data_IF_806126157998
#
_entry.id   IF_806126157998
#
_cell.length_a   1.000
_cell.length_b   1.000
_cell.length_c   1.000
_cell.angle_alpha   90.00
_cell.angle_beta   90.00
_cell.angle_gamma   90.00
#
_symmetry.space_group_name_H-M   'P 1'
#
loop_
_entity.id
_entity.type
_entity.pdbx_description
1 polymer ?
#
# COMPACT_ATOMS: atom_id res chain seq x y z
N UNK A 1 3.54 19.21 -11.22
CA UNK A 1 4.73 19.75 -11.44
C UNK A 1 5.22 18.46 -10.67
N UNK A 2 5.65 17.77 -11.35
CA UNK A 2 7.16 16.61 -10.37
C UNK A 2 8.08 17.41 -9.41
N UNK A 3 8.22 17.34 -7.96
CA UNK A 3 8.97 17.71 -7.02
C UNK A 3 9.98 16.65 -7.61
N UNK A 4 11.38 17.32 -8.41
CA UNK A 4 12.70 16.96 -8.39
C UNK A 4 13.40 17.09 -7.14
N UNK A 5 13.25 15.84 -6.08
CA UNK A 5 14.01 15.77 -4.77
C UNK A 5 15.47 15.30 -5.86
N UNK A 6 16.31 16.59 -5.38
CA UNK A 6 17.82 16.14 -5.51
C UNK A 6 18.04 15.21 -5.07
N UNK A 7 18.98 14.33 -5.40
CA UNK A 7 19.56 13.16 -5.37
C UNK A 7 20.08 13.14 -3.72
N UNK A 8 20.99 14.49 -3.48
CA UNK A 8 21.85 14.77 -2.10
C UNK A 8 21.21 14.62 -1.18
N UNK A 9 19.31 14.49 -1.42
CA UNK A 9 18.25 14.81 -0.32
C UNK A 9 18.32 13.17 0.24
N UNK A 10 17.84 12.22 -1.19
CA UNK A 10 17.98 10.74 -0.49
C UNK A 10 19.14 10.16 -0.30
N UNK A 11 20.28 10.71 -0.07
CA UNK A 11 21.61 10.21 0.24
C UNK A 11 21.70 10.85 1.83
N UNK A 12 21.31 11.90 2.22
CA UNK A 12 21.16 12.63 3.29
C UNK A 12 19.82 11.68 4.34
N UNK A 13 18.88 11.66 3.90
CA UNK A 13 18.08 10.76 4.60
C UNK A 13 18.42 9.26 4.53
N UNK A 14 19.10 8.46 3.72
CA UNK A 14 19.96 6.99 3.46
C UNK A 14 20.68 7.26 5.06
N UNK A 15 21.41 8.42 5.43
CA UNK A 15 22.75 8.58 6.04
C UNK A 15 22.20 8.99 7.70
N UNK A 16 20.73 9.24 7.89
CA UNK A 16 20.51 9.99 9.23
C UNK A 16 20.65 8.16 10.25
N UNK A 17 21.46 8.52 11.26
CA UNK A 17 21.03 7.54 12.07
C UNK A 17 19.82 8.01 12.92
N UNK A 18 18.52 7.02 12.43
CA UNK A 18 17.72 7.39 13.42
C UNK A 18 17.45 7.38 14.79
N UNK A 19 18.66 6.23 15.18
CA UNK A 19 18.59 6.12 16.68
C UNK A 19 19.34 7.18 17.73
N UNK A 20 20.26 8.35 16.73
CA UNK A 20 20.74 9.57 17.81
C UNK A 20 19.27 10.31 17.34
N UNK A 21 18.50 10.42 15.95
CA UNK A 21 17.59 11.67 16.53
C UNK A 21 16.47 11.74 17.71
N UNK A 22 16.43 10.63 18.33
CA UNK A 22 15.63 10.15 19.09
C UNK A 22 15.88 11.08 20.39
N UNK A 23 17.05 11.77 20.67
CA UNK A 23 17.46 12.43 21.48
C UNK A 23 17.43 13.80 21.60
N UNK A 24 17.41 14.47 20.19
CA UNK A 24 17.13 15.75 19.72
C UNK A 24 15.68 15.90 19.27
N UNK A 25 14.63 15.28 19.13
CA UNK A 25 13.45 15.42 18.73
C UNK A 25 12.63 14.68 19.51
N UNK A 26 12.47 15.04 20.71
CA UNK A 26 11.34 13.99 21.37
C UNK A 26 9.64 14.63 21.18
N UNK A 27 9.46 15.35 20.47
CA UNK A 27 7.86 15.74 19.80
C UNK A 27 7.95 14.77 18.62
N UNK A 28 9.14 14.50 17.62
CA UNK A 28 8.63 13.56 16.41
C UNK A 28 8.95 12.06 16.58
N UNK A 29 9.03 11.72 18.02
CA UNK A 29 9.53 10.45 18.35
C UNK A 29 8.98 9.31 17.90
N UNK A 30 6.79 9.71 17.65
CA UNK A 30 5.57 8.95 17.43
C UNK A 30 6.22 8.52 15.43
N UNK A 31 6.34 9.64 15.01
CA UNK A 31 6.62 9.78 13.56
C UNK A 31 7.49 8.77 13.19
N UNK A 32 8.90 9.10 13.75
CA UNK A 32 10.25 8.27 13.45
C UNK A 32 9.69 6.89 13.48
N UNK A 33 9.52 6.42 14.69
CA UNK A 33 8.72 5.27 15.11
C UNK A 33 8.09 4.48 14.14
N UNK A 34 7.11 5.21 13.54
CA UNK A 34 6.07 4.61 12.87
C UNK A 34 6.58 4.32 11.08
N UNK A 35 7.41 5.71 10.67
CA UNK A 35 8.41 5.11 9.24
C UNK A 35 9.34 4.42 9.73
N UNK A 36 9.89 4.19 10.75
CA UNK A 36 11.01 2.67 10.95
C UNK A 36 10.32 1.72 10.80
N UNK A 37 9.17 1.42 11.72
CA UNK A 37 8.51 -0.06 11.70
C UNK A 37 7.56 -0.15 10.76
N UNK A 38 7.49 1.07 9.65
CA UNK A 38 6.34 0.90 7.99
C UNK A 38 7.26 0.61 7.43
N UNK A 39 8.53 1.54 6.99
CA UNK A 39 9.47 1.52 6.00
C UNK A 39 10.71 1.33 6.17
N UNK A 40 11.45 0.86 6.20
CA UNK A 40 12.57 0.76 5.82
C UNK A 40 13.50 1.45 4.69
N UNK A 41 14.80 1.57 5.22
CA UNK A 41 15.18 2.52 4.24
C UNK A 41 15.20 2.00 2.72
N UNK A 42 15.22 0.78 2.69
CA UNK A 42 14.95 -0.01 1.29
C UNK A 42 13.76 0.69 0.25
N UNK A 43 12.12 0.71 0.98
CA UNK A 43 11.15 1.08 0.51
C UNK A 43 11.10 2.63 0.63
N UNK A 44 11.90 3.38 1.36
CA UNK A 44 11.88 4.81 1.36
C UNK A 44 12.37 5.29 0.57
N UNK A 45 13.79 4.79 -0.07
CA UNK A 45 14.41 5.15 -1.41
C UNK A 45 13.41 4.45 -2.64
N UNK A 46 12.89 3.43 -2.72
CA UNK A 46 11.97 2.94 -4.00
C UNK A 46 10.73 4.14 -4.14
N UNK A 47 10.28 4.61 -2.72
CA UNK A 47 8.97 6.16 -3.54
C UNK A 47 9.48 6.97 -3.52
N UNK A 48 10.59 7.50 -3.30
CA UNK A 48 11.48 7.85 -3.53
C UNK A 48 11.50 8.88 -5.33
N UNK A 49 12.03 7.42 -5.13
CA UNK A 49 12.33 7.08 -6.75
C UNK A 49 11.46 6.96 -8.00
N UNK A 50 10.38 6.85 -7.42
CA UNK A 50 8.87 7.01 -7.98
C UNK A 50 8.17 5.48 -8.17
N UNK A 51 8.57 4.59 -7.47
CA UNK A 51 8.23 2.86 -7.73
C UNK A 51 8.46 2.31 -6.42
N UNK A 52 7.39 1.37 -6.03
CA UNK A 52 7.58 0.49 -4.97
C UNK A 52 6.96 -0.46 -5.38
N UNK A 53 8.02 -1.57 -5.29
CA UNK A 53 7.63 -3.16 -5.88
C UNK A 53 7.32 -3.81 -3.98
N UNK A 54 5.76 -4.66 -4.04
CA UNK A 54 5.38 -5.41 -2.81
C UNK A 54 5.44 -6.52 -3.24
N UNK A 55 5.79 -7.33 -2.36
CA UNK A 55 5.09 -9.11 -2.71
C UNK A 55 4.08 -9.26 -2.60
N UNK A 56 3.72 -10.64 -3.14
CA UNK A 56 2.40 -11.20 -2.82
C UNK A 56 2.40 -11.58 -1.29
N UNK A 57 3.48 -11.97 -0.78
CA UNK A 57 3.43 -12.45 0.71
C UNK A 57 2.58 -11.24 1.47
N UNK A 58 3.66 -10.24 1.03
CA UNK A 58 3.15 -8.71 2.32
C UNK A 58 1.91 -8.12 1.88
N UNK A 59 1.32 -8.49 0.16
CA UNK A 59 0.02 -7.82 0.05
C UNK A 59 -1.12 -9.11 0.74
N UNK A 60 -0.96 -10.46 0.81
CA UNK A 60 -1.75 -11.71 1.25
C UNK A 60 -1.61 -11.48 2.87
N UNK A 61 -0.67 -11.18 3.40
CA UNK A 61 -0.36 -11.14 4.91
C UNK A 61 -1.59 -9.66 5.58
N UNK A 62 -1.16 -8.69 4.70
CA UNK A 62 -2.40 -7.38 4.88
C UNK A 62 -3.63 -7.70 4.41
N UNK A 63 -3.59 -8.13 3.09
CA UNK A 63 -5.30 -8.36 3.53
C UNK A 63 -6.13 -9.58 4.25
N UNK A 64 -4.77 -10.39 4.83
CA UNK A 64 -5.63 -11.52 6.13
C UNK A 64 -5.71 -10.42 7.27
N UNK A 65 -5.11 -9.58 7.77
CA UNK A 65 -5.33 -9.29 8.76
C UNK A 65 -6.63 -8.17 8.66
N UNK A 66 -6.95 -7.92 7.85
CA UNK A 66 -8.14 -6.88 7.04
C UNK A 66 -9.09 -7.25 6.81
N UNK A 67 -8.99 -8.83 6.56
CA UNK A 67 -10.70 -9.63 6.46
C UNK A 67 -11.04 -9.35 7.54
N UNK A 68 -12.97 -8.95 7.75
CA UNK A 68 -13.78 -9.36 8.83
C UNK A 68 -14.25 -10.59 9.30
N UNK A 69 -14.30 -10.74 10.47
CA UNK A 69 -14.85 -12.00 11.25
C UNK A 69 -16.44 -12.44 10.43
N UNK A 70 -16.99 -11.15 10.22
CA UNK A 70 -18.25 -11.14 10.14
C UNK A 70 -18.61 -11.27 8.61
N UNK A 71 -17.54 -11.08 7.37
CA UNK A 71 -17.69 -11.16 6.32
C UNK A 71 -17.85 -12.69 5.57
N UNK A 72 -18.41 -12.56 4.53
CA UNK A 72 -19.18 -13.78 3.37
C UNK A 72 -17.38 -14.48 3.27
N UNK A 73 -16.55 -13.75 3.45
CA UNK A 73 -15.41 -14.32 2.75
C UNK A 73 -14.46 -14.54 3.61
N UNK A 74 -13.75 -16.01 3.91
CA UNK A 74 -12.73 -16.30 4.80
C UNK A 74 -11.17 -15.67 4.63
N UNK A 75 -11.64 -16.21 2.92
CA UNK A 75 -10.06 -16.32 2.66
C UNK A 75 -9.55 -15.49 1.64
N UNK A 76 -8.46 -14.44 1.10
CA UNK A 76 -8.35 -13.76 -0.25
C UNK A 76 -6.53 -14.46 -0.42
N UNK A 77 -6.36 -14.67 -1.48
CA UNK A 77 -4.99 -15.27 -1.30
C UNK A 77 -4.88 -14.60 -2.99
N UNK A 78 -4.06 -13.74 -2.77
CA UNK A 78 -3.31 -13.17 -4.53
C UNK A 78 -2.17 -13.75 -4.97
N UNK A 79 -2.06 -14.01 -6.08
CA UNK A 79 -0.60 -14.50 -6.84
C UNK A 79 -0.66 -13.66 -7.76
N UNK A 80 0.95 -12.80 -8.62
CA UNK A 80 0.90 -12.10 -9.30
C UNK A 80 1.71 -12.97 -10.28
N UNK A 81 1.69 -12.61 -11.52
CA UNK A 81 2.00 -13.37 -12.59
C UNK A 81 3.17 -12.74 -13.62
N UNK A 82 4.09 -12.97 -14.24
CA UNK A 82 5.10 -12.50 -14.97
C UNK A 82 4.33 -11.61 -16.65
N UNK A 83 2.99 -12.43 -16.92
CA UNK A 83 2.04 -11.92 -17.83
C UNK A 83 1.16 -10.86 -17.92
N UNK A 84 1.61 -10.12 -16.48
CA UNK A 84 0.48 -9.10 -16.21
C UNK A 84 -0.69 -9.55 -15.26
N UNK A 85 -1.16 -10.84 -15.30
CA UNK A 85 -1.89 -11.00 -14.81
C UNK A 85 -2.09 -11.25 -13.12
N UNK A 86 -3.26 -10.87 -12.61
CA UNK A 86 -3.02 -11.01 -10.79
C UNK A 86 -4.04 -12.10 -11.17
N UNK A 87 -3.74 -13.32 -10.12
CA UNK A 87 -4.77 -14.31 -9.81
C UNK A 87 -5.41 -13.69 -8.31
N UNK A 88 -6.60 -14.44 -8.05
CA UNK A 88 -7.48 -14.24 -6.93
C UNK A 88 -7.95 -15.29 -6.43
N UNK A 89 -7.85 -15.75 -5.28
CA UNK A 89 -8.38 -17.15 -4.70
C UNK A 89 -9.29 -16.66 -3.71
N UNK A 90 -10.42 -16.82 -3.84
CA UNK A 90 -11.24 -16.44 -2.58
C UNK A 90 -11.76 -17.94 -2.21
N UNK A 91 -12.21 -17.89 -0.58
CA UNK A 91 -13.03 -18.99 0.20
C UNK A 91 -13.61 -18.02 0.53
N UNK A 92 -15.13 -18.60 0.68
CA UNK A 92 -16.36 -18.35 1.46
C UNK A 92 -17.21 -19.64 2.60
N UNK A 93 -17.95 -18.98 2.70
CA UNK A 93 -18.64 -19.79 3.71
C UNK A 93 -19.68 -19.94 2.75
N UNK A 94 -20.28 -19.41 1.70
CA UNK A 94 -21.77 -19.58 0.98
C UNK A 94 -21.41 -21.22 0.19
N UNK A 95 -22.42 -21.10 -0.13
CA UNK A 95 -22.81 -22.60 -1.44
C UNK A 95 -21.23 -22.65 -2.14
N UNK A 96 -20.41 -22.35 -2.65
CA UNK A 96 -18.96 -22.07 -3.42
C UNK A 96 -18.16 -21.34 -2.29
N UNK A 97 -17.63 -22.79 -2.17
CA UNK A 97 -16.80 -22.52 -0.99
C UNK A 97 -15.23 -22.04 -1.61
N UNK A 98 -15.23 -22.02 -3.02
CA UNK A 98 -13.86 -21.33 -3.57
C UNK A 98 -13.78 -20.88 -5.16
N UNK A 99 -13.70 -19.82 -5.08
CA UNK A 99 -14.01 -19.03 -6.40
C UNK A 99 -11.96 -18.37 -6.83
N UNK A 100 -12.13 -18.78 -8.18
CA UNK A 100 -10.62 -18.28 -8.77
C UNK A 100 -11.41 -17.42 -9.59
N UNK A 101 -10.68 -16.10 -9.85
CA UNK A 101 -10.68 -15.58 -10.59
C UNK A 101 -8.94 -15.30 -11.11
N UNK A 102 -8.74 -14.63 -12.28
CA UNK A 102 -7.56 -14.25 -12.77
C UNK A 102 -8.16 -12.56 -13.98
N UNK A 103 -7.12 -11.77 -14.01
CA UNK A 103 -7.42 -10.44 -14.64
C UNK A 103 -6.32 -10.00 -14.14
N UNK A 104 -6.29 -8.49 -14.81
CA UNK A 104 -5.85 -7.53 -14.59
C UNK A 104 -6.07 -6.15 -13.89
N UNK A 105 -5.49 -5.68 -12.98
CA UNK A 105 -5.74 -3.99 -12.46
C UNK A 105 -5.54 -3.21 -13.70
N UNK A 106 -6.45 -2.40 -13.77
CA UNK A 106 -6.99 -0.89 -14.37
C UNK A 106 -6.48 0.15 -14.30
N UNK A 107 -6.59 0.26 -12.81
CA UNK A 107 -6.32 1.36 -12.26
C UNK A 107 -5.95 1.21 -10.94
N UNK A 108 -5.43 1.92 -10.18
CA UNK A 108 -5.27 1.81 -8.67
C UNK A 108 -4.11 3.20 -8.70
N UNK A 109 -5.03 3.84 -7.30
CA UNK A 109 -5.19 5.20 -7.19
C UNK A 109 -4.96 5.24 -5.20
N UNK A 110 -4.20 6.15 -5.20
CA UNK A 110 -4.21 6.50 -3.55
C UNK A 110 -3.51 7.68 -3.53
N UNK A 111 -4.51 8.77 -2.80
CA UNK A 111 -4.33 9.99 -2.73
C UNK A 111 -5.06 10.37 -0.89
N UNK A 112 -4.70 11.59 -0.83
CA UNK A 112 -5.30 12.18 0.79
C UNK A 112 -6.52 12.20 0.24
N UNK A 113 -7.36 12.09 -0.78
CA UNK A 113 -9.02 12.19 -0.68
C UNK A 113 -9.48 10.88 -0.86
N UNK A 114 -8.98 9.34 -1.93
CA UNK A 114 -9.36 8.62 -2.45
C UNK A 114 -8.00 7.73 -2.14
N UNK A 115 -8.68 5.85 -2.32
CA UNK A 115 -8.12 4.97 -2.41
C UNK A 115 -8.47 4.00 -2.99
N UNK A 116 -8.21 3.96 -4.06
CA UNK A 116 -9.11 2.59 -5.11
C UNK A 116 -8.97 1.64 -6.01
N UNK A 117 -8.71 0.33 -6.44
CA UNK A 117 -8.35 -0.31 -7.23
C UNK A 117 -9.26 -0.49 -8.22
N UNK A 118 -9.29 -0.69 -9.22
CA UNK A 118 -10.00 -1.34 -10.25
C UNK A 118 -9.51 -2.16 -10.72
N UNK A 119 -9.96 -3.58 -10.79
CA UNK A 119 -9.71 -5.11 -11.04
C UNK A 119 -10.46 -5.40 -12.37
N UNK A 120 -9.87 -6.03 -13.48
CA UNK A 120 -10.62 -6.64 -14.49
C UNK A 120 -10.57 -8.35 -14.70
N UNK A 121 -11.86 -8.76 -14.41
CA UNK A 121 -12.00 -10.36 -14.78
C UNK A 121 -12.19 -11.01 -15.61
N UNK A 122 -10.46 -11.29 -16.05
CA UNK A 122 -10.33 -12.17 -17.85
C UNK A 122 -11.06 -13.64 -17.52
N UNK A 123 -10.96 -14.30 -16.46
CA UNK A 123 -11.16 -15.83 -16.06
C UNK A 123 -11.48 -16.21 -14.76
N UNK A 124 -12.28 -16.51 -14.87
CA UNK A 124 -13.22 -17.16 -13.64
C UNK A 124 -14.09 -18.66 -13.72
N UNK A 125 -13.30 -19.41 -12.06
CA UNK A 125 -13.38 -20.17 -12.10
C UNK A 125 -14.32 -21.16 -10.94
N UNK A 126 -15.09 -22.04 -10.85
CA UNK A 126 -15.01 -22.69 -8.88
C UNK A 126 -14.80 -24.10 -10.17
N UNK A 127 -13.90 -24.12 -8.59
CA UNK A 127 -13.22 -25.48 -8.58
C UNK A 127 -14.31 -26.09 -8.05
N UNK A 128 -14.14 -27.94 -8.72
CA UNK A 128 -15.18 -28.86 -8.31
C UNK A 128 -16.81 -28.98 -8.73
N UNK A 129 -17.11 -28.03 -9.60
CA UNK A 129 -18.82 -27.71 -9.91
C UNK A 129 -18.92 -27.85 -10.93
N UNK A 130 -18.47 -28.68 -12.37
CA UNK A 130 -17.80 -29.20 -13.72
C UNK A 130 -19.12 -28.51 -14.58
N UNK A 131 -20.31 -28.58 -14.46
CA UNK A 131 -21.35 -27.93 -15.86
C UNK A 131 -21.34 -26.31 -14.94
N UNK A 132 -21.16 -25.98 -13.48
CA UNK A 132 -21.90 -24.70 -13.22
C UNK A 132 -20.79 -23.74 -13.41
N UNK A 133 -19.27 -24.56 -13.46
CA UNK A 133 -17.84 -23.47 -13.76
C UNK A 133 -17.95 -23.12 -14.95
N UNK A 134 -18.84 -24.08 -15.71
CA UNK A 134 -18.46 -24.02 -17.28
C UNK A 134 -19.56 -22.40 -17.59
N UNK A 135 -20.81 -22.38 -16.72
CA UNK A 135 -21.58 -21.19 -16.96
C UNK A 135 -21.20 -19.88 -16.44
N UNK A 136 -20.67 -20.11 -15.39
CA UNK A 136 -19.70 -19.41 -14.22
C UNK A 136 -19.12 -18.14 -15.27
N UNK A 137 -17.95 -19.29 -15.82
CA UNK A 137 -16.73 -18.71 -16.89
C UNK A 137 -17.52 -17.75 -17.98
N UNK A 138 -18.94 -17.91 -18.50
CA UNK A 138 -19.26 -17.49 -19.44
C UNK A 138 -20.66 -16.16 -19.16
N UNK A 139 -20.35 -15.76 -17.57
CA UNK A 139 -21.42 -14.65 -17.21
C UNK A 139 -20.86 -13.70 -16.82
N UNK A 140 -21.18 -12.33 -17.14
CA UNK A 140 -20.49 -11.52 -16.31
C UNK A 140 -20.21 -11.81 -14.67
N UNK A 141 -19.32 -10.73 -14.29
CA UNK A 141 -18.89 -11.19 -12.45
C UNK A 141 -20.26 -10.51 -11.67
N UNK A 142 -20.95 -9.55 -12.57
CA UNK A 142 -22.17 -8.83 -11.55
C UNK A 142 -23.50 -9.79 -12.21
N UNK A 143 -23.40 -10.41 -13.03
CA UNK A 143 -24.75 -11.77 -13.11
C UNK A 143 -24.06 -12.67 -11.90
N UNK A 144 -22.95 -12.97 -11.90
CA UNK A 144 -21.98 -14.47 -11.49
C UNK A 144 -23.03 -13.85 -9.43
N UNK A 145 -22.33 -12.28 -9.05
CA UNK A 145 -22.91 -11.71 -8.12
C UNK A 145 -24.43 -12.07 -7.64
N UNK A 146 -25.10 -11.87 -8.29
CA UNK A 146 -26.47 -12.13 -8.38
C UNK A 146 -27.30 -13.30 -8.58
N UNK A 147 -26.05 -14.52 -8.35
CA UNK A 147 -26.81 -15.71 -8.81
C UNK A 147 -26.09 -16.66 -7.24
N UNK A 148 -24.51 -16.16 -6.64
CA UNK A 148 -24.12 -15.95 -5.33
C UNK A 148 -24.51 -15.60 -4.37
N UNK A 149 -25.09 -14.32 -4.27
CA UNK A 149 -25.20 -13.46 -3.10
C UNK A 149 -24.21 -12.95 -3.38
N UNK A 150 -24.12 -11.21 -2.70
CA UNK A 150 -23.16 -10.06 -2.50
C UNK A 150 -21.89 -11.32 -1.73
N UNK A 151 -20.43 -10.57 -2.39
CA UNK A 151 -19.21 -11.17 -1.88
C UNK A 151 -19.09 -9.85 -0.90
N UNK A 152 -19.43 -9.54 0.24
CA UNK A 152 -18.69 -8.57 1.12
C UNK A 152 -17.41 -8.90 1.71
N UNK A 153 -16.31 -8.29 1.44
CA UNK A 153 -14.78 -8.72 1.85
C UNK A 153 -14.82 -8.37 3.31
N UNK A 154 -15.89 -6.89 3.83
CA UNK A 154 -15.72 -6.38 5.40
C UNK A 154 -16.86 -5.11 4.54
N UNK A 155 -17.47 -4.76 6.03
CA UNK A 155 -18.16 -3.60 5.89
C UNK A 155 -17.19 -2.28 5.87
N UNK A 156 -15.71 -2.23 5.98
CA UNK A 156 -14.69 -1.60 6.14
C UNK A 156 -14.54 -1.34 4.48
N UNK A 157 -14.56 -1.84 3.81
CA UNK A 157 -13.99 -2.32 2.39
C UNK A 157 -14.71 -2.32 1.24
N UNK A 158 -15.95 -1.40 0.97
CA UNK A 158 -16.87 -1.60 0.19
C UNK A 158 -16.23 -1.85 -1.34
N UNK A 159 -17.11 -2.74 -2.14
CA UNK A 159 -16.80 -3.59 -3.43
C UNK A 159 -17.83 -3.16 -4.13
N UNK A 160 -17.94 -2.87 -5.53
CA UNK A 160 -18.85 -2.42 -6.23
C UNK A 160 -18.59 -3.49 -7.58
N UNK A 161 -19.59 -4.15 -8.35
CA UNK A 161 -19.36 -5.25 -9.53
C UNK A 161 -19.79 -4.41 -10.42
N UNK A 162 -18.88 -3.79 -11.39
CA UNK A 162 -19.57 -3.70 -12.69
C UNK A 162 -19.26 -4.66 -14.02
N UNK A 163 -20.10 -5.67 -14.36
CA UNK A 163 -19.82 -6.34 -15.76
C UNK A 163 -18.66 -7.10 -15.14
N UNK A 164 -17.61 -7.09 -15.71
CA UNK A 164 -16.18 -7.78 -15.17
C UNK A 164 -15.34 -7.01 -14.54
N UNK A 165 -15.52 -5.55 -14.38
CA UNK A 165 -14.88 -4.95 -13.42
C UNK A 165 -14.89 -5.24 -11.87
N UNK A 166 -14.20 -4.84 -11.14
CA UNK A 166 -14.69 -4.98 -9.05
C UNK A 166 -13.46 -3.91 -9.60
N UNK A 167 -14.52 -2.71 -8.68
CA UNK A 167 -14.22 -1.57 -7.71
C UNK A 167 -13.49 -2.28 -6.42
N UNK A 168 -12.73 -1.59 -5.80
CA UNK A 168 -12.55 -1.85 -4.43
C UNK A 168 -12.03 -0.35 -4.18
N UNK A 169 -12.99 -0.10 -2.73
CA UNK A 169 -12.36 1.26 -2.43
C UNK A 169 -11.45 0.72 -0.48
N UNK A 170 -10.55 1.43 -0.35
CA UNK A 170 -9.77 0.85 0.80
C UNK A 170 -9.17 1.95 1.16
N UNK A 171 -10.08 3.38 1.07
CA UNK A 171 -9.62 4.79 2.23
C UNK A 171 -9.83 4.55 3.73
N UNK A 172 -11.20 3.97 3.44
CA UNK A 172 -11.20 4.40 5.49
C UNK A 172 -10.14 3.43 5.91
N UNK A 173 -9.71 2.20 5.37
CA UNK A 173 -9.22 1.38 6.12
C UNK A 173 -7.29 2.04 5.93
N UNK A 174 -7.04 2.38 5.30
CA UNK A 174 -5.61 3.17 4.98
C UNK A 174 -5.91 4.40 5.95
N UNK A 175 -6.86 5.23 5.73
CA UNK A 175 -6.94 6.47 6.86
C UNK A 175 -6.75 6.05 8.57
N UNK A 176 -7.38 4.83 8.70
CA UNK A 176 -7.75 4.18 9.83
C UNK A 176 -5.70 3.66 10.47
N UNK A 177 -5.76 3.19 9.28
CA UNK A 177 -3.72 2.46 9.64
C UNK A 177 -3.02 3.70 10.16
N UNK A 178 -1.87 2.74 10.93
CA UNK A 178 -1.15 3.82 11.27
C UNK A 178 -0.05 5.04 10.87
N UNK A 179 -0.04 4.72 9.62
CA UNK A 179 0.42 5.94 8.47
C UNK A 179 -0.53 7.15 8.41
N UNK A 180 -2.34 6.60 8.05
CA UNK A 180 -2.98 7.37 8.23
C UNK A 180 -3.48 8.14 9.86
N UNK A 181 -3.29 7.65 10.38
CA UNK A 181 -3.09 8.22 11.58
C UNK A 181 -2.16 9.17 12.74
N UNK A 182 -1.11 8.81 11.81
CA UNK A 182 0.22 9.34 12.46
C UNK A 182 1.05 11.28 11.69
N UNK A 183 0.56 12.07 12.47
CA UNK A 183 0.90 13.17 11.85
C UNK A 183 2.26 13.84 11.79
N UNK A 184 2.11 14.92 10.84
CA UNK A 184 3.80 15.34 11.07
C UNK A 184 3.29 16.78 11.05
N UNK A 185 3.42 18.00 11.31
CA UNK A 185 2.63 19.38 11.20
C UNK A 185 1.42 19.52 11.04
N UNK A 186 0.61 18.80 11.08
CA UNK A 186 -1.00 18.15 10.92
C UNK A 186 -1.32 17.63 9.47
N UNK A 187 -0.29 17.30 9.79
CA UNK A 187 -0.51 16.07 8.00
C UNK A 187 0.01 14.78 7.71
N UNK A 188 -0.90 14.51 7.36
CA UNK A 188 -0.88 12.63 7.61
C UNK A 188 0.35 12.33 6.81
N UNK A 189 1.20 10.97 7.40
CA UNK A 189 1.80 10.88 6.78
C UNK A 189 1.53 9.54 5.54
N UNK A 190 0.11 9.18 5.20
CA UNK A 190 -0.17 8.63 4.38
C UNK A 190 -0.34 9.82 3.07
N UNK A 191 -1.11 10.69 3.69
CA UNK A 191 -1.20 11.91 2.68
C UNK A 191 -0.38 12.56 1.68
N UNK A 192 1.10 12.13 2.31
CA UNK A 192 2.19 12.37 1.40
C UNK A 192 2.88 11.69 0.79
N UNK A 193 2.47 10.84 0.30
CA UNK A 193 2.85 9.72 -0.58
C UNK A 193 1.18 9.41 -1.44
N UNK A 194 1.62 9.57 -3.00
CA UNK A 194 0.51 9.24 -3.75
C UNK A 194 0.71 7.76 -4.52
N UNK A 195 -0.27 7.34 -4.69
CA UNK A 195 -0.07 6.49 -6.00
C UNK A 195 -0.90 6.64 -7.01
N UNK A 196 0.10 6.76 -8.18
CA UNK A 196 -0.80 7.02 -9.28
C UNK A 196 -0.90 5.67 -10.46
N UNK A 197 -0.34 4.56 -10.21
CA UNK A 197 -0.58 3.27 -11.32
C UNK A 197 0.07 1.93 -10.45
N UNK A 198 -0.47 0.91 -11.09
CA UNK A 198 0.65 -0.49 -10.25
C UNK A 198 0.39 -1.21 -11.54
N UNK A 199 1.46 -1.90 -11.76
CA UNK A 199 1.94 -2.70 -12.37
C UNK A 199 2.28 -4.55 -11.93
N UNK A 200 1.35 -5.33 -12.02
CA UNK A 200 1.49 -7.29 -11.88
C UNK A 200 2.89 -7.24 -12.43
N UNK A 201 3.77 -7.61 -11.82
CA UNK A 201 5.05 -8.55 -11.94
C UNK A 201 5.36 -9.98 -11.30
N UNK A 202 5.88 -10.63 -12.16
CA UNK A 202 6.58 -12.16 -10.93
C UNK A 202 6.61 -12.17 -9.71
N UNK A 203 5.38 -12.19 -8.82
CA UNK A 203 5.99 -12.51 -7.02
C UNK A 203 5.00 -11.24 -6.63
N UNK A 204 4.36 -10.31 -7.03
CA UNK A 204 4.60 -9.16 -6.27
C UNK A 204 4.23 -8.12 -7.67
N UNK A 205 3.26 -7.07 -6.90
CA UNK A 205 2.79 -5.90 -7.22
C UNK A 205 3.82 -4.31 -7.81
N UNK A 206 4.27 -3.71 -8.67
CA UNK A 206 4.80 -2.53 -8.89
C UNK A 206 3.86 -1.44 -8.88
N UNK A 207 4.44 -0.73 -7.59
CA UNK A 207 3.23 0.92 -7.60
C UNK A 207 4.06 1.75 -8.32
N UNK A 208 3.47 2.65 -8.78
CA UNK A 208 4.13 4.19 -9.49
C UNK A 208 3.98 5.04 -8.50
N UNK A 209 4.48 5.39 -7.64
CA UNK A 209 4.98 6.78 -6.79
C UNK A 209 4.81 7.89 -6.72
N UNK A 210 4.37 8.89 -5.91
CA UNK A 210 4.81 10.09 -5.88
C UNK A 210 4.97 10.76 -4.73
N UNK A 211 6.04 11.69 -3.82
CA UNK A 211 6.02 11.81 -2.61
C UNK A 211 5.35 13.38 -3.02
N UNK A 212 4.39 13.73 -2.15
CA UNK A 212 3.59 14.97 -1.88
C UNK A 212 4.09 15.89 -0.82
N UNK A 213 5.44 16.24 -0.28
CA UNK A 213 5.73 16.17 0.96
C UNK A 213 5.22 18.15 1.05
N UNK A 214 4.11 18.25 2.16
CA UNK A 214 3.93 19.83 2.35
C UNK A 214 5.38 20.82 2.85
N UNK A 215 5.39 22.06 2.04
CA UNK A 215 6.76 22.84 2.89
C UNK A 215 7.15 22.86 3.59
N UNK A 216 6.02 23.18 4.52
CA UNK A 216 6.58 23.33 5.94
C UNK A 216 6.72 21.96 6.61
N UNK A 217 6.56 20.55 5.85
CA UNK A 217 6.88 19.41 6.73
C UNK A 217 8.71 19.86 6.46
N UNK A 218 8.93 19.82 4.77
CA UNK A 218 10.30 20.65 4.34
C UNK A 218 11.49 21.40 4.66
N UNK A 219 10.25 22.06 5.43
CA UNK A 219 11.24 22.88 5.88
C UNK A 219 11.59 22.54 7.67
N UNK A 220 10.58 21.76 7.95
CA UNK A 220 11.24 21.10 9.45
C UNK A 220 11.79 19.73 9.17
N UNK A 221 11.79 19.45 8.50
CA UNK A 221 13.22 18.33 8.01
C UNK A 221 14.58 18.69 7.94
N UNK A 222 14.65 19.89 7.00
CA UNK A 222 15.70 20.77 6.92
C UNK A 222 16.59 21.16 8.39
N UNK A 223 15.29 22.07 8.99
CA UNK A 223 15.91 22.57 10.23
C UNK A 223 16.61 20.99 10.84
N UNK A 224 16.05 20.35 11.21
CA UNK A 224 16.32 19.11 12.02
C UNK A 224 17.61 18.30 11.15
N UNK A 225 17.82 18.51 10.39
CA UNK A 225 19.40 18.07 9.55
C UNK A 225 20.25 18.79 9.77
N UNK A 226 19.53 20.45 10.09
CA UNK A 226 20.77 21.34 10.21
C UNK A 226 21.34 21.56 11.69
N UNK A 227 20.62 21.13 12.46
CA UNK A 227 20.82 20.82 14.03
C UNK A 227 21.24 19.62 14.02
N UNK A 228 21.46 18.79 13.48
CA UNK A 228 22.36 17.46 13.69
C UNK A 228 23.80 17.72 12.92
N UNK A 229 23.98 18.30 11.45
CA UNK A 229 24.93 18.88 11.18
C UNK A 229 26.00 19.66 11.91
N UNK A 230 25.21 20.42 12.80
CA UNK A 230 26.24 21.43 13.82
C UNK A 230 26.66 20.66 15.21
N UNK A 231 26.04 19.33 15.30
CA UNK A 231 26.30 18.85 16.66
C UNK A 231 27.35 17.57 16.44
N UNK A 232 27.08 17.59 15.32
CA UNK A 232 28.28 16.50 14.90
C UNK A 232 29.52 16.83 14.96
N UNK A 233 29.49 18.34 13.83
CA UNK A 233 30.33 19.00 13.87
C UNK A 233 31.56 19.76 15.43
N UNK A 234 30.25 19.93 15.91
CA UNK A 234 30.42 20.33 17.38
C UNK A 234 31.60 19.18 18.42
N UNK A 235 30.97 18.10 17.62
CA UNK A 235 31.64 16.77 18.86
C UNK A 235 33.03 16.14 18.50
N UNK A 236 33.28 16.46 17.00
CA UNK A 236 34.43 16.29 16.21
C UNK A 236 35.59 17.58 16.39
N UNK A 237 35.47 18.27 16.81
CA UNK A 237 36.06 19.19 17.80
C UNK A 237 36.88 19.57 18.53
N UNK A 238 36.29 18.67 19.55
CA UNK A 238 36.85 18.06 21.05
C UNK A 238 38.10 17.37 21.12
N UNK A 239 38.22 16.52 20.18
CA UNK A 239 39.26 15.34 20.07
C UNK A 239 40.62 15.42 19.82
N UNK A 240 41.05 16.32 19.61
CA UNK A 240 42.07 16.79 18.77
C UNK A 240 42.66 17.60 20.07
N UNK A 241 43.28 17.55 21.46
CA UNK A 241 43.81 18.12 22.52
C UNK A 241 44.03 17.63 23.39
N UNK A 242 44.48 16.53 23.47
CA UNK A 242 46.35 16.06 24.49
C UNK A 242 47.58 15.46 23.86
#
# INVERSE_FOLDING_TARGET
MAIDIPPQWVEQVQRIDWGSVRAAVADYGPVLTVLRDTWDRETISEIADGHLFVRDAVLNEAIAHNLGADGTIRSVELTSHEDGHLGIVCTTDKKYKRIELSGTIKEFVHTGEKSYAVYHVDKKKLPNHGLVSWLFSRLSLSMVERMVGRLDVSDRIPVDIKGNNVTVDFHDVLAASRLGTTEFRGHSLLSMVEIEGATVKEGGIMFDTRLNVPDDVKDALRDILKEKSAVLQSSAGEGDGH
#
